data_IF_666033240668
#
_entry.id   IF_666033240668
#
_cell.length_a   1.000
_cell.length_b   1.000
_cell.length_c   1.000
_cell.angle_alpha   90.00
_cell.angle_beta   90.00
_cell.angle_gamma   90.00
#
_symmetry.space_group_name_H-M   'P 1'
#
loop_
_entity.id
_entity.type
_entity.pdbx_description
1 polymer ?
#
# COMPACT_ATOMS: atom_id res chain seq x y z
N UNK A 1 -6.20 10.42 1.18
CA UNK A 1 -6.45 11.47 3.03
C UNK A 1 -4.63 11.10 3.00
N UNK A 2 -3.95 11.99 3.47
CA UNK A 2 -3.13 11.89 4.28
C UNK A 2 -2.74 12.39 5.76
N UNK A 3 -1.65 12.04 6.19
CA UNK A 3 -1.15 12.69 7.68
C UNK A 3 -0.81 13.82 7.83
N UNK A 4 -0.87 14.64 8.92
CA UNK A 4 0.12 15.99 9.13
C UNK A 4 0.66 15.51 10.36
N UNK A 5 2.10 15.72 10.56
CA UNK A 5 2.69 16.42 11.92
C UNK A 5 2.62 17.55 12.07
N UNK A 6 2.32 17.84 13.44
CA UNK A 6 2.98 18.97 13.66
C UNK A 6 4.34 19.06 14.37
N UNK A 7 5.17 20.43 13.85
CA UNK A 7 6.40 20.11 14.16
C UNK A 7 6.56 20.80 16.08
N UNK A 8 7.01 20.28 17.01
CA UNK A 8 7.66 20.92 18.05
C UNK A 8 8.72 20.45 18.40
N UNK A 9 9.52 21.20 18.99
CA UNK A 9 10.77 20.57 19.29
C UNK A 9 11.15 19.58 20.20
N UNK A 10 10.27 19.16 20.73
CA UNK A 10 9.85 18.00 21.90
C UNK A 10 8.96 16.63 20.96
N UNK A 11 8.45 16.86 19.70
CA UNK A 11 7.63 15.71 19.85
C UNK A 11 6.66 16.21 18.24
N UNK A 12 6.76 14.64 17.97
CA UNK A 12 6.66 14.38 16.23
C UNK A 12 5.63 13.03 15.64
N UNK A 13 4.79 13.21 16.11
CA UNK A 13 3.29 12.80 16.32
C UNK A 13 2.58 13.21 15.16
N UNK A 14 1.88 11.85 14.64
CA UNK A 14 0.50 12.36 13.54
C UNK A 14 -0.22 12.72 14.27
N UNK A 15 -0.79 14.01 14.78
CA UNK A 15 -1.94 14.15 15.35
C UNK A 15 -3.65 13.78 14.56
N UNK A 16 -3.57 14.39 13.62
CA UNK A 16 -4.88 14.53 12.67
C UNK A 16 -4.65 13.81 11.40
N UNK A 17 -6.06 13.69 9.97
CA UNK A 17 -5.69 13.78 9.13
C UNK A 17 -6.45 14.55 8.43
N UNK A 18 -5.91 14.88 6.87
CA UNK A 18 -6.70 15.35 5.94
C UNK A 18 -6.75 14.97 4.91
N UNK A 19 -8.39 14.88 4.46
CA UNK A 19 -9.14 14.12 3.75
C UNK A 19 -9.52 15.31 2.29
N UNK A 20 -9.47 14.57 1.17
CA UNK A 20 -9.95 15.77 -0.27
C UNK A 20 -11.26 14.52 -0.64
N UNK A 21 -12.24 15.23 -0.89
CA UNK A 21 -13.40 14.51 -1.58
C UNK A 21 -13.69 15.19 -3.52
N UNK A 22 -12.69 16.24 -3.27
CA UNK A 22 -12.68 16.54 -4.93
C UNK A 22 -11.59 16.64 -5.44
N UNK A 23 -10.79 15.75 -5.37
CA UNK A 23 -9.52 14.83 -5.61
C UNK A 23 -8.00 16.38 -5.74
N UNK A 24 -8.27 16.49 -4.82
CA UNK A 24 -6.75 17.20 -3.72
C UNK A 24 -7.69 18.75 -4.12
N UNK A 25 -8.23 19.19 -4.70
CA UNK A 25 -8.20 20.54 -5.02
C UNK A 25 -8.33 21.47 -3.44
N UNK A 26 -9.34 21.04 -3.06
CA UNK A 26 -9.93 21.38 -1.10
C UNK A 26 -9.60 20.12 -0.03
N UNK A 27 -9.19 20.53 0.89
CA UNK A 27 -8.73 19.31 1.97
C UNK A 27 -9.44 20.17 3.19
N UNK A 28 -10.08 19.38 3.56
CA UNK A 28 -10.57 19.37 5.08
C UNK A 28 -10.12 18.65 5.75
N UNK A 29 -9.45 19.31 7.28
CA UNK A 29 -8.70 19.01 8.71
C UNK A 29 -9.98 17.78 9.15
N UNK A 30 -9.75 16.67 9.69
CA UNK A 30 -10.06 15.21 10.45
C UNK A 30 -10.27 16.03 11.59
N UNK A 31 -10.79 15.44 12.55
CA UNK A 31 -10.58 15.23 14.28
C UNK A 31 -9.78 14.77 14.03
N UNK A 32 -9.01 15.21 15.32
CA UNK A 32 -7.65 14.56 16.23
C UNK A 32 -7.73 13.44 16.42
N UNK A 33 -7.13 12.47 16.69
CA UNK A 33 -6.24 11.21 17.38
C UNK A 33 -6.49 11.05 18.40
N UNK A 34 -7.16 9.79 18.82
CA UNK A 34 -7.45 9.63 20.14
C UNK A 34 -6.29 9.38 20.70
N UNK A 35 -5.62 8.18 19.81
CA UNK A 35 -3.92 8.05 20.19
C UNK A 35 -3.28 8.71 19.48
N UNK A 36 -1.21 8.43 19.74
CA UNK A 36 -0.56 8.87 18.90
C UNK A 36 0.49 8.28 19.46
N UNK A 37 1.24 8.19 18.23
CA UNK A 37 3.22 8.06 19.14
C UNK A 37 3.97 8.70 18.39
N UNK A 38 5.58 8.30 18.44
CA UNK A 38 6.28 8.90 17.93
C UNK A 38 7.04 7.93 17.10
N UNK A 39 6.28 7.19 16.65
CA UNK A 39 6.82 5.97 15.21
C UNK A 39 5.78 6.81 14.22
N UNK A 40 5.97 6.21 13.28
CA UNK A 40 5.54 6.01 11.85
C UNK A 40 4.27 5.74 11.73
N UNK A 41 3.35 6.33 11.30
CA UNK A 41 2.29 5.74 11.81
C UNK A 41 1.87 5.07 10.31
N UNK A 42 0.90 3.70 10.11
CA UNK A 42 0.47 3.77 8.93
C UNK A 42 -1.02 3.71 9.00
N UNK A 43 -1.63 4.42 7.61
CA UNK A 43 -3.14 4.45 7.01
C UNK A 43 -3.36 3.12 6.32
N UNK A 44 -4.73 2.41 7.21
CA UNK A 44 -5.38 1.44 6.25
C UNK A 44 -6.46 1.65 5.98
N UNK A 45 -7.17 1.24 4.75
CA UNK A 45 -8.56 1.60 4.39
C UNK A 45 -9.15 -0.10 4.03
N UNK A 46 -10.59 -0.27 4.93
CA UNK A 46 -11.36 -1.40 4.82
C UNK A 46 -11.13 -1.53 3.33
N UNK A 47 -11.00 -3.01 2.95
CA UNK A 47 -11.49 -3.41 1.16
C UNK A 47 -12.70 -2.72 0.88
N UNK A 48 -13.38 -2.21 1.45
CA UNK A 48 -14.72 -2.17 1.24
C UNK A 48 -15.41 -0.61 2.02
N UNK A 49 -13.97 0.28 1.94
CA UNK A 49 -14.49 1.83 2.96
C UNK A 49 -15.17 2.47 1.77
N UNK A 50 -15.92 1.82 0.84
CA UNK A 50 -16.76 2.95 0.07
C UNK A 50 -17.97 2.70 0.99
N UNK A 51 -18.42 1.70 1.27
CA UNK A 51 -20.17 1.32 2.16
C UNK A 51 -19.82 1.43 3.64
N UNK A 52 -18.64 0.84 3.96
CA UNK A 52 -18.48 0.63 5.50
C UNK A 52 -17.89 1.96 5.95
N UNK A 53 -17.20 2.93 5.07
CA UNK A 53 -16.61 4.23 5.92
C UNK A 53 -15.66 3.60 6.72
N UNK A 54 -14.32 2.25 6.86
CA UNK A 54 -13.90 2.26 7.70
C UNK A 54 -12.20 2.25 6.83
N UNK A 55 -11.62 3.09 8.05
CA UNK A 55 -10.34 3.26 8.44
C UNK A 55 -9.66 3.44 9.38
N UNK A 56 -8.52 3.06 9.31
CA UNK A 56 -7.45 2.87 10.83
C UNK A 56 -6.00 3.31 10.59
N UNK A 57 -5.70 4.29 11.95
CA UNK A 57 -4.45 4.98 11.35
C UNK A 57 -3.57 4.19 12.92
N UNK A 58 -2.12 2.98 12.05
CA UNK A 58 -2.07 2.32 13.02
C UNK A 58 -0.67 3.16 13.24
N UNK A 59 -0.19 2.62 14.51
CA UNK A 59 0.99 2.85 15.82
C UNK A 59 1.56 1.50 15.95
N UNK A 60 3.09 1.68 16.85
CA UNK A 60 3.31 0.61 17.04
C UNK A 60 2.84 -0.25 18.47
N UNK A 61 1.79 0.13 19.25
CA UNK A 61 1.12 0.17 20.20
C UNK A 61 0.03 -0.13 20.50
N UNK A 62 -0.83 0.50 19.32
CA UNK A 62 -2.56 0.46 19.25
C UNK A 62 -2.39 0.99 17.79
N UNK A 63 -3.95 0.87 16.94
CA UNK A 63 -4.12 1.41 16.13
C UNK A 63 -5.69 2.53 16.44
N UNK A 64 -5.77 3.11 16.06
CA UNK A 64 -6.96 4.10 15.95
C UNK A 64 -8.15 3.98 14.54
N UNK A 65 -9.13 3.53 14.75
CA UNK A 65 -10.19 3.28 14.02
C UNK A 65 -11.41 3.97 13.64
N UNK A 66 -11.62 4.02 12.33
CA UNK A 66 -13.26 4.70 12.33
C UNK A 66 -13.95 3.97 11.37
N UNK A 67 -15.55 4.11 11.60
CA UNK A 67 -16.20 3.60 11.00
C UNK A 67 -17.03 5.18 10.55
N UNK A 68 -16.53 6.17 9.84
CA UNK A 68 -16.90 7.35 9.83
C UNK A 68 -16.40 7.89 8.70
N UNK A 69 -15.20 7.27 8.21
CA UNK A 69 -14.57 8.03 7.40
C UNK A 69 -13.09 9.10 7.94
N UNK A 70 -13.56 9.05 9.34
CA UNK A 70 -12.26 9.75 10.14
C UNK A 70 -12.91 10.87 10.77
N UNK A 71 -14.67 10.79 10.75
CA UNK A 71 -15.17 11.90 11.66
C UNK A 71 -14.90 11.38 13.42
N UNK A 72 -15.43 10.23 13.83
CA UNK A 72 -15.20 9.63 15.35
C UNK A 72 -14.00 8.46 14.88
N UNK A 73 -13.62 8.68 16.13
CA UNK A 73 -12.08 7.56 16.36
C UNK A 73 -12.38 6.73 17.29
N UNK A 74 -12.12 5.31 17.28
CA UNK A 74 -11.66 4.76 18.75
C UNK A 74 -10.23 3.80 18.75
N UNK A 75 -9.81 3.76 19.85
CA UNK A 75 -8.50 3.35 19.92
C UNK A 75 -8.59 1.81 20.23
N UNK A 76 -7.82 0.75 19.38
CA UNK A 76 -7.60 -0.76 19.52
C UNK A 76 -6.30 -0.42 20.13
N UNK A 77 -6.33 -1.37 21.31
CA UNK A 77 -4.66 -1.53 21.91
C UNK A 77 -4.44 -2.92 21.48
N UNK A 78 -3.09 -3.42 20.71
CA UNK A 78 -3.07 -4.82 20.53
C UNK A 78 -2.67 -5.41 21.86
N UNK A 79 -3.07 -6.74 21.83
CA UNK A 79 -2.73 -7.67 22.90
C UNK A 79 -1.16 -7.77 23.25
N UNK A 80 -0.54 -7.52 22.12
CA UNK A 80 1.32 -7.24 22.53
C UNK A 80 1.37 -6.31 21.29
N UNK A 81 2.47 -5.13 21.83
CA UNK A 81 3.23 -4.11 21.23
C UNK A 81 4.16 -4.50 20.08
N UNK A 82 4.20 -3.47 19.34
CA UNK A 82 5.29 -3.99 17.62
C UNK A 82 5.23 -5.00 17.30
N UNK A 83 3.54 -4.95 16.51
CA UNK A 83 3.53 -5.51 15.53
C UNK A 83 4.08 -5.50 13.70
N UNK A 84 5.16 -6.26 13.22
CA UNK A 84 5.62 -6.59 12.30
C UNK A 84 5.09 -6.06 11.44
N UNK A 85 3.84 -6.06 10.72
CA UNK A 85 2.94 -5.73 10.07
C UNK A 85 1.82 -5.94 10.51
N UNK A 86 1.10 -4.92 9.93
CA UNK A 86 -0.93 -4.34 10.45
C UNK A 86 -1.57 -5.03 9.02
N UNK A 87 -2.54 -4.82 9.20
CA UNK A 87 -3.85 -5.37 8.18
C UNK A 87 -4.85 -5.02 8.49
N UNK A 88 -5.80 -4.15 7.49
CA UNK A 88 -7.11 -4.11 7.42
C UNK A 88 -8.46 -4.46 7.26
N UNK A 89 -8.95 -5.69 6.66
CA UNK A 89 -9.55 -6.22 6.13
C UNK A 89 -10.80 -5.43 5.81
N UNK A 90 -11.50 -5.05 6.80
CA UNK A 90 -12.82 -4.64 6.87
C UNK A 90 -13.32 -4.21 8.24
N UNK A 91 -14.36 -3.32 8.81
CA UNK A 91 -14.74 -3.17 10.27
C UNK A 91 -14.62 -4.23 11.21
N UNK A 92 -14.83 -5.63 10.89
CA UNK A 92 -14.73 -6.80 11.94
C UNK A 92 -12.92 -7.45 11.94
N UNK A 93 -12.62 -7.46 10.64
CA UNK A 93 -11.42 -8.36 10.65
C UNK A 93 -9.95 -7.98 10.71
N UNK A 94 -9.46 -7.71 11.51
CA UNK A 94 -8.38 -7.05 11.91
C UNK A 94 -7.16 -7.77 11.93
N UNK A 95 -5.64 -7.80 11.13
CA UNK A 95 -4.92 -8.89 11.34
C UNK A 95 -3.18 -8.38 11.93
N UNK A 96 -2.51 -8.55 12.86
CA UNK A 96 -1.69 -8.49 13.23
C UNK A 96 -0.34 -9.45 13.36
N UNK A 97 0.68 -9.13 12.29
CA UNK A 97 2.02 -10.25 12.57
C UNK A 97 2.68 -9.85 13.54
N UNK A 98 3.55 -10.83 13.93
CA UNK A 98 4.04 -10.81 14.97
C UNK A 98 5.80 -11.97 14.72
N UNK A 99 7.04 -11.18 14.79
CA UNK A 99 7.98 -11.92 15.01
C UNK A 99 8.97 -11.29 16.03
N UNK A 100 10.06 -11.96 16.28
CA UNK A 100 11.41 -10.97 16.38
C UNK A 100 12.72 -11.61 15.78
N UNK A 101 13.18 -10.36 15.26
CA UNK A 101 14.68 -10.89 14.94
C UNK A 101 15.58 -10.62 16.23
N UNK A 102 15.51 -11.95 17.06
CA UNK A 102 16.37 -12.08 18.57
C UNK A 102 17.33 -12.83 17.73
N UNK A 103 18.50 -12.74 18.28
CA UNK A 103 19.81 -14.42 18.43
C UNK A 103 18.69 -15.60 19.09
N UNK A 104 19.28 -16.97 18.68
CA UNK A 104 18.41 -17.80 17.92
C UNK A 104 18.35 -18.55 19.58
N UNK A 105 18.70 -18.53 20.84
CA UNK A 105 18.53 -18.14 22.07
C UNK A 105 16.96 -17.76 22.67
N UNK A 106 16.52 -16.28 22.06
CA UNK A 106 15.84 -16.07 22.59
C UNK A 106 14.30 -15.82 21.51
N UNK A 107 13.87 -16.57 20.61
CA UNK A 107 13.48 -16.38 19.48
C UNK A 107 12.26 -16.89 19.93
N UNK A 108 10.84 -15.90 20.09
CA UNK A 108 9.58 -16.49 20.35
C UNK A 108 9.00 -16.76 18.61
N UNK A 109 8.59 -17.70 18.66
CA UNK A 109 7.59 -18.04 17.02
C UNK A 109 7.20 -17.63 16.43
N UNK A 110 6.91 -16.92 15.35
CA UNK A 110 6.22 -15.50 14.74
C UNK A 110 4.65 -16.30 14.93
N UNK A 111 3.86 -15.52 15.25
CA UNK A 111 2.54 -15.34 14.73
C UNK A 111 1.18 -14.23 14.51
N UNK A 112 0.60 -14.66 13.94
CA UNK A 112 -0.66 -13.62 13.07
C UNK A 112 -1.60 -13.80 14.61
N UNK A 113 -1.93 -12.50 15.15
CA UNK A 113 -3.26 -12.35 15.71
C UNK A 113 -4.70 -11.97 15.11
N UNK A 114 -5.35 -12.86 14.73
CA UNK A 114 -6.75 -11.81 14.41
C UNK A 114 -7.72 -11.86 15.17
N UNK A 115 -8.29 -10.65 14.88
CA UNK A 115 -9.63 -10.07 15.29
C UNK A 115 -10.88 -10.26 14.10
N UNK A 116 -11.67 -10.49 14.54
CA UNK A 116 -13.43 -10.53 13.89
C UNK A 116 -14.43 -9.95 14.45
N UNK A 117 -14.08 -8.95 15.11
CA UNK A 117 -15.43 -8.06 16.06
C UNK A 117 -14.36 -6.66 16.08
N UNK A 118 -14.03 -6.18 15.40
CA UNK A 118 -13.22 -4.99 14.74
C UNK A 118 -11.96 -5.07 16.03
N UNK A 119 -11.26 -5.77 16.67
CA UNK A 119 -9.88 -5.34 17.63
C UNK A 119 -10.90 -5.71 19.06
N UNK A 120 -12.22 -6.11 19.36
CA UNK A 120 -12.43 -6.11 21.02
C UNK A 120 -11.49 -7.79 21.60
N UNK A 121 -11.86 -8.46 20.50
CA UNK A 121 -10.64 -9.97 20.95
C UNK A 121 -9.78 -10.41 19.88
N UNK A 122 -9.27 -10.54 20.52
CA UNK A 122 -8.03 -11.32 19.56
C UNK A 122 -7.69 -12.90 19.35
N UNK A 123 -7.17 -13.63 18.57
CA UNK A 123 -6.73 -14.77 18.98
C UNK A 123 -5.43 -15.12 17.73
N UNK A 124 -4.29 -15.37 18.62
CA UNK A 124 -3.26 -15.89 18.26
C UNK A 124 -3.12 -17.14 17.63
N UNK A 125 -2.51 -17.34 15.91
CA UNK A 125 -2.29 -18.18 15.25
C UNK A 125 -0.85 -18.29 15.03
N UNK A 126 0.06 -19.53 15.69
CA UNK A 126 0.87 -19.43 15.27
C UNK A 126 1.52 -20.21 13.98
N UNK A 127 2.29 -19.12 13.30
CA UNK A 127 3.33 -19.00 11.97
C UNK A 127 4.36 -20.27 12.38
N UNK A 128 5.31 -20.10 13.35
CA UNK A 128 6.52 -20.84 13.14
C UNK A 128 7.33 -20.51 12.90
N UNK A 129 7.41 -19.15 12.27
CA UNK A 129 8.53 -18.28 11.40
C UNK A 129 7.78 -16.59 11.83
N UNK A 130 8.72 -15.67 11.83
CA UNK A 130 8.40 -13.96 11.58
C UNK A 130 7.06 -14.17 10.54
N UNK A 131 5.94 -13.45 11.05
CA UNK A 131 4.97 -12.26 10.18
C UNK A 131 5.61 -11.15 9.19
N UNK A 132 5.99 -11.23 8.01
CA UNK A 132 6.84 -9.89 8.20
C UNK A 132 5.76 -9.00 7.17
N UNK A 133 5.14 -9.81 6.30
CA UNK A 133 4.36 -8.58 5.52
C UNK A 133 2.52 -9.39 5.42
N UNK A 134 1.15 -9.14 5.50
CA UNK A 134 -0.02 -8.92 5.58
C UNK A 134 -0.37 -8.49 4.59
N UNK A 135 -1.09 -9.40 3.23
CA UNK A 135 -1.60 -8.71 1.80
C UNK A 135 -3.12 -9.06 2.37
N UNK A 136 -4.33 -8.46 2.35
CA UNK A 136 -5.52 -8.40 1.95
C UNK A 136 -5.69 -8.05 0.48
N UNK A 137 -6.98 -9.65 0.41
CA UNK A 137 -7.63 -9.23 -1.16
C UNK A 137 -8.49 -7.99 -1.29
N UNK A 138 -8.50 -7.29 -2.53
CA UNK A 138 -9.67 -6.29 -2.50
C UNK A 138 -10.79 -6.25 -2.59
N UNK A 139 -11.26 -7.73 -2.61
CA UNK A 139 -12.89 -8.98 -2.43
C UNK A 139 -12.60 -9.38 -1.27
N UNK A 140 -11.74 -8.76 -0.13
CA UNK A 140 -11.92 -9.67 1.04
C UNK A 140 -13.36 -10.18 2.17
N UNK A 141 -14.17 -8.61 1.32
CA UNK A 141 -15.51 -9.09 2.21
C UNK A 141 -16.46 -10.20 1.41
N UNK A 142 -15.79 -10.48 0.34
CA UNK A 142 -16.58 -11.83 -0.30
C UNK A 142 -15.97 -13.04 -0.36
N UNK A 143 -14.48 -13.01 0.04
CA UNK A 143 -13.32 -13.95 -0.15
C UNK A 143 -12.86 -14.58 0.97
N UNK A 144 -12.61 -13.48 1.39
CA UNK A 144 -11.64 -13.20 3.38
C UNK A 144 -10.71 -13.69 2.75
N UNK A 145 -10.10 -13.70 1.25
CA UNK A 145 -8.38 -14.24 0.94
C UNK A 145 -7.67 -12.84 1.59
N UNK A 146 -6.43 -13.78 2.40
CA UNK A 146 -5.17 -13.14 2.94
C UNK A 146 -4.26 -13.71 2.14
N UNK A 147 -2.98 -13.20 2.07
CA UNK A 147 -1.98 -13.63 1.91
C UNK A 147 -0.95 -13.04 2.89
N UNK A 148 0.11 -13.85 3.64
CA UNK A 148 1.71 -12.67 4.45
C UNK A 148 2.63 -13.92 3.87
N UNK A 149 3.83 -12.84 3.62
CA UNK A 149 4.59 -13.61 3.60
C UNK A 149 5.71 -13.69 4.92
N UNK A 150 5.97 -14.91 5.20
CA UNK A 150 6.84 -15.61 6.28
C UNK A 150 8.55 -15.02 5.86
N UNK A 151 9.20 -14.87 7.51
CA UNK A 151 10.56 -14.52 7.21
C UNK A 151 11.17 -14.67 8.37
N UNK A 152 12.36 -14.41 8.55
CA UNK A 152 13.32 -14.33 9.57
C UNK A 152 14.93 -13.58 8.86
N UNK A 153 15.58 -13.16 9.78
CA UNK A 153 16.66 -12.34 9.72
C UNK A 153 17.39 -13.59 8.48
N UNK A 154 17.18 -12.55 7.39
CA UNK A 154 18.03 -13.47 6.40
C UNK A 154 17.76 -14.33 5.41
N UNK A 155 16.49 -15.00 6.10
CA UNK A 155 15.40 -16.64 5.24
C UNK A 155 14.21 -15.88 5.38
N UNK A 156 14.01 -16.69 3.77
CA UNK A 156 12.18 -16.46 3.61
C UNK A 156 11.56 -17.62 3.77
N UNK A 157 10.27 -17.31 4.74
CA UNK A 157 9.81 -18.78 5.08
C UNK A 157 9.01 -18.94 3.79
N UNK A 158 8.85 -18.23 2.80
CA UNK A 158 7.52 -17.98 1.69
C UNK A 158 6.15 -17.34 2.08
N UNK A 159 5.52 -17.67 0.98
CA UNK A 159 3.87 -17.38 1.56
C UNK A 159 3.35 -18.04 2.25
N UNK A 160 1.80 -18.01 2.50
CA UNK A 160 1.23 -18.49 3.35
C UNK A 160 -0.32 -17.49 2.84
N UNK A 161 -1.15 -18.40 2.62
CA UNK A 161 -2.56 -18.03 2.13
C UNK A 161 -3.62 -18.71 2.92
N UNK A 162 -4.84 -17.63 3.48
CA UNK A 162 -5.70 -18.00 3.96
C UNK A 162 -7.23 -17.82 3.31
N UNK A 163 -7.84 -18.56 3.28
CA UNK A 163 -9.21 -18.18 2.41
C UNK A 163 -10.58 -18.00 3.72
N UNK A 164 -9.90 -18.38 4.83
CA UNK A 164 -11.62 -18.13 6.08
C UNK A 164 -10.53 -16.86 7.24
N UNK A 165 -10.51 -16.23 6.40
CA UNK A 165 -10.00 -14.97 6.99
C UNK A 165 -9.05 -14.61 8.24
N UNK A 166 -7.87 -15.42 7.51
CA UNK A 166 -6.38 -15.63 8.82
C UNK A 166 -6.86 -16.60 10.54
N UNK A 167 -8.45 -17.51 9.99
CA UNK A 167 -8.11 -18.85 11.38
C UNK A 167 -7.38 -19.81 10.42
N UNK A 168 -6.71 -19.90 8.88
CA UNK A 168 -6.25 -21.57 9.00
C UNK A 168 -5.48 -20.97 7.76
N UNK A 169 -4.63 -21.78 7.43
CA UNK A 169 -3.17 -20.83 6.64
C UNK A 169 -2.39 -22.30 5.58
N UNK A 170 -2.08 -22.05 4.55
CA UNK A 170 -1.66 -22.73 3.67
C UNK A 170 -0.39 -22.61 2.96
N UNK A 171 0.34 -22.99 2.46
CA UNK A 171 1.47 -22.75 1.70
C UNK A 171 0.89 -22.31 0.65
N UNK A 172 1.27 -20.77 -0.04
CA UNK A 172 0.94 -20.32 -1.33
C UNK A 172 2.41 -19.85 -1.89
N UNK A 173 3.65 -20.50 -2.09
CA UNK A 173 4.94 -20.58 -2.95
C UNK A 173 5.57 -21.33 -3.57
N UNK A 174 4.51 -21.92 -4.12
CA UNK A 174 4.93 -23.08 -5.24
C UNK A 174 5.25 -22.31 -6.40
N UNK A 175 6.57 -22.57 -6.85
CA UNK A 175 7.21 -21.82 -8.00
C UNK A 175 7.51 -20.56 -7.72
N UNK A 176 8.20 -20.43 -6.28
CA UNK A 176 9.05 -19.26 -5.76
C UNK A 176 10.37 -19.68 -5.29
N UNK A 177 11.35 -19.05 -5.45
CA UNK A 177 12.72 -19.34 -5.86
C UNK A 177 13.29 -18.99 -3.89
N UNK A 178 12.98 -18.51 -3.31
CA UNK A 178 12.68 -18.42 -1.77
C UNK A 178 13.94 -18.48 -1.25
N UNK A 179 15.32 -18.13 -2.13
CA UNK A 179 16.35 -18.19 -2.02
C UNK A 179 17.42 -17.00 -1.44
N UNK A 180 16.14 -16.37 -0.75
CA UNK A 180 17.08 -14.67 -0.71
C UNK A 180 15.97 -13.74 0.19
N UNK A 181 15.87 -12.50 0.26
CA UNK A 181 15.73 -12.17 1.55
C UNK A 181 13.90 -11.82 1.73
N UNK A 182 12.96 -12.45 1.12
CA UNK A 182 11.91 -12.32 1.50
C UNK A 182 10.76 -11.68 0.26
N UNK A 183 9.95 -12.16 0.11
CA UNK A 183 8.61 -11.29 -0.14
C UNK A 183 7.92 -10.26 0.48
N UNK A 184 8.74 -9.20 -0.24
CA UNK A 184 7.90 -8.00 0.71
C UNK A 184 6.88 -6.91 -0.28
N UNK A 185 6.77 -7.57 -0.93
CA UNK A 185 5.98 -6.34 -2.37
C UNK A 185 5.35 -7.32 -2.78
N UNK A 186 3.68 -7.43 -2.88
CA UNK A 186 2.42 -8.32 -3.18
C UNK A 186 1.84 -7.52 -3.73
N UNK A 187 0.74 -7.48 -4.59
CA UNK A 187 -0.37 -7.01 -5.08
C UNK A 187 -1.17 -7.63 -6.49
N UNK A 188 -2.71 -7.46 -5.77
CA UNK A 188 -3.80 -8.66 -6.12
C UNK A 188 -4.24 -7.26 -7.55
N UNK A 189 -4.59 -8.21 -8.28
CA UNK A 189 -5.44 -7.46 -9.68
C UNK A 189 -6.68 -6.83 -8.77
N UNK A 190 -6.97 -6.11 -9.03
CA UNK A 190 -8.00 -5.32 -8.62
C UNK A 190 -9.60 -5.82 -9.12
N UNK A 191 -9.47 -7.21 -9.75
CA UNK A 191 -10.29 -7.86 -10.34
C UNK A 191 -10.35 -9.22 -9.82
N UNK A 192 -9.27 -9.29 -8.89
CA UNK A 192 -8.87 -10.39 -7.66
C UNK A 192 -9.96 -11.69 -7.82
N UNK A 193 -11.34 -11.52 -7.21
CA UNK A 193 -12.67 -12.31 -7.31
C UNK A 193 -13.07 -12.95 -8.61
N UNK A 194 -12.30 -12.66 -9.91
CA UNK A 194 -12.83 -13.14 -10.89
C UNK A 194 -11.59 -13.69 -11.63
N UNK A 195 -10.52 -12.55 -12.02
CA UNK A 195 -9.02 -13.35 -12.05
C UNK A 195 -8.22 -13.69 -11.55
N UNK A 196 -8.32 -14.32 -10.18
CA UNK A 196 -7.68 -14.22 -9.53
C UNK A 196 -6.05 -14.47 -9.39
N UNK A 197 -5.65 -13.49 -10.11
CA UNK A 197 -4.13 -12.74 -10.85
C UNK A 197 -3.63 -12.26 -9.26
N UNK A 198 -2.60 -11.74 -9.43
CA UNK A 198 -1.63 -11.90 -7.92
C UNK A 198 -0.05 -11.52 -8.88
N UNK A 199 0.37 -10.38 -8.62
CA UNK A 199 2.21 -10.12 -8.68
C UNK A 199 3.00 -9.99 -7.28
N UNK A 200 4.01 -10.81 -7.03
CA UNK A 200 4.93 -10.46 -5.89
C UNK A 200 6.60 -10.50 -6.69
N UNK A 201 7.17 -9.68 -5.80
CA UNK A 201 8.39 -9.53 -6.07
C UNK A 201 9.16 -10.34 -5.49
N UNK A 202 10.22 -11.46 -5.70
CA UNK A 202 11.07 -12.19 -5.03
C UNK A 202 12.16 -11.98 -4.97
N UNK A 203 12.89 -11.49 -3.51
CA UNK A 203 14.64 -10.82 -3.47
C UNK A 203 15.39 -12.25 -3.64
N UNK A 204 15.05 -12.83 -4.65
CA UNK A 204 15.73 -14.42 -4.20
C UNK A 204 17.47 -14.11 -5.12
N UNK A 205 18.29 -15.21 -3.87
CA UNK A 205 19.65 -14.91 -4.91
C UNK A 205 19.80 -15.52 -6.22
N UNK A 206 18.70 -15.99 -6.77
CA UNK A 206 18.67 -16.81 -7.70
C UNK A 206 17.99 -16.55 -9.04
N UNK A 207 16.97 -16.12 -8.65
CA UNK A 207 16.35 -15.57 -9.77
C UNK A 207 14.86 -14.38 -9.21
N UNK A 208 15.53 -13.51 -8.71
CA UNK A 208 15.23 -12.18 -8.13
C UNK A 208 14.61 -11.36 -9.81
N UNK A 209 13.40 -11.11 -9.25
CA UNK A 209 12.46 -11.00 -10.08
C UNK A 209 10.55 -10.46 -9.69
N UNK A 210 9.87 -10.24 -10.67
CA UNK A 210 8.37 -10.25 -10.70
C UNK A 210 7.93 -11.67 -10.76
N UNK A 211 7.17 -11.86 -10.10
CA UNK A 211 6.78 -13.33 -10.30
C UNK A 211 4.69 -12.87 -10.38
N UNK A 212 4.57 -13.93 -11.55
CA UNK A 212 2.92 -13.92 -11.97
C UNK A 212 1.87 -15.16 -10.97
N UNK A 213 0.72 -14.82 -10.82
CA UNK A 213 -0.03 -16.29 -10.49
C UNK A 213 -0.92 -15.84 -11.01
N UNK A 214 -1.94 -16.54 -11.89
CA UNK A 214 -2.94 -16.26 -12.56
C UNK A 214 -4.31 -17.64 -11.94
N UNK A 215 -3.83 -18.28 -10.47
CA UNK A 215 -4.65 -19.09 -9.56
C UNK A 215 -4.35 -18.98 -7.99
N UNK A 216 -4.85 -17.98 -8.14
CA UNK A 216 -5.34 -17.78 -6.22
C UNK A 216 -3.73 -18.02 -5.83
N UNK A 217 -2.77 -17.67 -6.20
CA UNK A 217 -1.15 -17.69 -5.39
C UNK A 217 -0.84 -19.27 -5.62
N UNK A 218 -1.75 -20.28 -5.70
CA UNK A 218 -1.71 -21.79 -5.95
C UNK A 218 -0.35 -22.08 -6.96
N UNK A 219 0.05 -21.53 -7.68
CA UNK A 219 1.45 -21.59 -8.72
C UNK A 219 2.02 -20.01 -9.44
N UNK A 220 2.99 -20.10 -9.12
CA UNK A 220 4.11 -18.60 -9.50
C UNK A 220 4.98 -19.21 -10.73
N UNK A 221 5.01 -17.93 -11.35
CA UNK A 221 5.81 -17.88 -12.93
C UNK A 221 6.53 -16.79 -12.53
N UNK A 222 8.02 -17.20 -12.61
CA UNK A 222 9.02 -15.61 -12.84
C UNK A 222 8.64 -15.04 -14.18
N UNK A 223 8.68 -13.68 -13.97
CA UNK A 223 9.08 -13.02 -15.41
C UNK A 223 10.11 -12.92 -15.64
N UNK A 224 10.57 -13.02 -17.52
CA UNK A 224 11.82 -13.07 -17.56
C UNK A 224 12.55 -11.60 -18.00
N UNK A 225 11.75 -10.98 -17.64
CA UNK A 225 12.09 -9.38 -18.26
C UNK A 225 12.13 -8.54 -17.07
N UNK A 226 11.73 -8.71 -15.90
CA UNK A 226 11.26 -7.86 -14.65
C UNK A 226 11.96 -7.86 -13.59
N UNK A 227 13.39 -7.32 -13.84
CA UNK A 227 14.61 -6.67 -12.53
C UNK A 227 15.38 -5.21 -12.71
N UNK A 228 15.22 -4.98 -11.81
CA UNK A 228 15.86 -3.85 -11.59
C UNK A 228 17.10 -4.33 -10.37
N UNK A 229 18.58 -4.05 -10.85
CA UNK A 229 19.75 -3.64 -9.86
C UNK A 229 19.31 -2.80 -8.73
N UNK A 230 18.57 -3.56 -7.62
CA UNK A 230 18.37 -3.04 -6.48
C UNK A 230 19.52 -3.32 -5.58
N UNK A 231 20.13 -2.00 -4.66
CA UNK A 231 21.28 -1.81 -3.83
C UNK A 231 21.25 -2.12 -2.15
N UNK A 232 19.97 -1.72 -2.11
CA UNK A 232 19.78 -1.63 -0.51
C UNK A 232 18.32 -1.71 0.11
N UNK A 233 17.22 -1.17 -1.01
CA UNK A 233 15.64 -1.69 -0.77
C UNK A 233 15.24 -2.74 -1.74
N UNK A 234 13.90 -3.70 -1.23
CA UNK A 234 13.31 -4.29 -1.79
C UNK A 234 12.49 -3.17 -2.85
N UNK A 235 12.07 -3.34 -4.23
CA UNK A 235 11.35 -2.76 -4.98
C UNK A 235 10.02 -2.91 -4.39
N UNK A 236 9.10 -1.45 -4.57
CA UNK A 236 7.45 -2.06 -4.51
C UNK A 236 6.74 -2.18 -5.65
N UNK A 237 5.94 -3.29 -5.70
CA UNK A 237 5.01 -3.21 -6.58
C UNK A 237 3.84 -2.28 -6.59
N UNK A 238 2.99 -1.62 -8.02
CA UNK A 238 1.99 -0.98 -7.88
C UNK A 238 1.20 -1.78 -9.15
N UNK A 239 -0.20 -1.74 -9.13
CA UNK A 239 -1.05 -2.37 -10.52
C UNK A 239 -2.10 -1.35 -10.76
N UNK A 240 -2.16 -1.15 -12.12
CA UNK A 240 -3.57 -0.43 -12.62
C UNK A 240 -4.79 -0.44 -11.81
N UNK A 241 -5.59 0.48 -11.43
CA UNK A 241 -7.00 -0.09 -10.65
C UNK A 241 -7.94 -0.85 -12.28
N UNK A 242 -7.09 -0.69 -13.46
CA UNK A 242 -7.77 -0.63 -14.56
C UNK A 242 -6.86 -1.36 -15.47
N UNK A 243 -6.10 -2.55 -14.48
CA UNK A 243 -5.59 -4.04 -14.41
C UNK A 243 -6.13 -5.11 -15.66
N UNK A 244 -7.16 -4.71 -15.70
CA UNK A 244 -8.01 -5.56 -16.26
C UNK A 244 -8.02 -5.81 -17.93
N UNK A 245 -8.10 -4.34 -18.07
CA UNK A 245 -8.27 -3.12 -19.31
C UNK A 245 -6.66 -3.09 -19.83
N UNK A 246 -5.92 -2.34 -19.02
CA UNK A 246 -4.44 -1.82 -19.34
C UNK A 246 -3.29 -2.89 -19.44
N UNK A 247 -3.49 -3.76 -18.55
CA UNK A 247 -2.33 -4.88 -17.93
C UNK A 247 -1.29 -4.34 -17.70
N UNK A 248 -1.56 -2.95 -16.71
CA UNK A 248 -0.11 -2.01 -16.57
C UNK A 248 0.10 -2.34 -14.76
N UNK A 249 1.37 -2.51 -14.78
CA UNK A 249 2.10 -2.36 -13.50
C UNK A 249 3.24 -1.70 -13.48
N UNK A 250 3.58 -1.44 -12.13
CA UNK A 250 4.88 -0.35 -12.22
C UNK A 250 5.77 -1.09 -10.87
N UNK A 251 7.19 -1.28 -10.82
CA UNK A 251 8.04 -1.90 -10.26
C UNK A 251 8.74 -0.30 -9.81
N UNK A 252 9.01 0.01 -8.18
CA UNK A 252 9.49 0.82 -7.99
C UNK A 252 10.70 0.86 -7.18
N UNK A 253 11.85 1.23 -7.54
CA UNK A 253 13.06 1.30 -6.64
C UNK A 253 13.65 2.70 -5.90
N UNK A 254 14.10 2.92 -5.42
CA UNK A 254 14.06 3.86 -4.50
C UNK A 254 15.00 5.29 -4.79
N UNK A 255 15.41 5.40 -6.66
CA UNK A 255 15.33 6.47 -7.24
C UNK A 255 14.74 6.15 -9.02
N UNK A 256 14.00 5.16 -9.28
CA UNK A 256 13.39 4.69 -10.42
C UNK A 256 12.45 3.68 -10.70
N UNK A 257 11.84 4.16 -11.01
CA UNK A 257 10.13 3.51 -11.84
C UNK A 257 10.56 2.69 -12.95
N UNK A 258 10.00 1.55 -13.26
CA UNK A 258 9.55 0.65 -14.63
C UNK A 258 8.13 0.48 -14.60
N UNK A 259 7.53 0.76 -15.53
CA UNK A 259 6.33 0.27 -16.07
C UNK A 259 6.46 -1.20 -17.10
N UNK A 260 5.67 -1.90 -16.75
CA UNK A 260 4.88 -3.02 -18.28
C UNK A 260 3.36 -2.35 -18.47
N UNK A 261 3.50 -2.52 -19.40
CA UNK A 261 1.73 -2.43 -19.81
C UNK A 261 1.11 -3.46 -20.78
N UNK A 262 2.28 -4.51 -20.86
CA UNK A 262 1.49 -6.07 -21.34
C UNK A 262 1.67 -6.99 -19.96
N UNK A 263 0.88 -6.49 -18.92
CA UNK A 263 1.35 -7.42 -17.87
C UNK A 263 2.30 -8.23 -17.34
N UNK A 264 3.64 -7.66 -17.94
CA UNK A 264 4.63 -7.79 -16.63
C UNK A 264 5.69 -8.24 -17.33
N UNK A 265 5.51 -8.69 -19.27
CA UNK A 265 6.12 -9.20 -19.95
C UNK A 265 7.29 -8.55 -20.89
N UNK A 266 7.00 -7.20 -20.84
CA UNK A 266 8.15 -6.16 -21.32
C UNK A 266 8.13 -4.88 -19.77
N UNK A 267 9.21 -4.41 -20.00
CA UNK A 267 9.37 -3.38 -18.89
C UNK A 267 9.92 -2.33 -19.68
N UNK A 268 9.48 -0.76 -19.25
CA UNK A 268 10.45 0.69 -19.82
C UNK A 268 10.27 1.55 -18.51
N UNK A 269 10.81 2.56 -18.83
CA UNK A 269 10.93 3.61 -17.65
C UNK A 269 9.65 4.13 -17.72
N UNK A 270 9.22 4.57 -15.99
CA UNK A 270 7.68 4.82 -16.32
C UNK A 270 7.54 6.55 -15.95
N UNK A 271 9.07 6.82 -16.25
CA UNK A 271 8.78 8.86 -16.00
C UNK A 271 9.75 9.42 -16.52
N UNK A 272 9.83 10.47 -17.10
CA UNK A 272 10.72 11.17 -17.56
C UNK A 272 11.48 12.00 -16.37
N UNK A 273 10.75 12.43 -15.33
CA UNK A 273 11.10 13.27 -14.02
C UNK A 273 11.68 12.33 -12.99
N UNK A 274 12.21 12.33 -12.04
CA UNK A 274 12.76 11.33 -10.81
C UNK A 274 11.52 11.84 -9.95
N UNK A 275 10.75 11.28 -9.95
CA UNK A 275 9.30 11.02 -8.77
C UNK A 275 9.10 9.65 -8.21
N UNK A 276 9.20 10.26 -6.62
CA UNK A 276 8.66 8.29 -6.10
C UNK A 276 7.30 8.60 -6.50
N UNK A 277 6.67 7.29 -7.38
CA UNK A 277 5.19 7.44 -7.26
C UNK A 277 4.63 6.39 -5.71
N UNK A 278 3.92 7.38 -5.26
CA UNK A 278 3.50 6.89 -3.77
C UNK A 278 2.15 6.49 -4.20
N UNK A 279 1.32 6.64 -5.43
CA UNK A 279 -0.29 5.71 -5.78
C UNK A 279 -0.47 6.07 -6.57
N UNK A 280 -1.59 4.61 -7.30
CA UNK A 280 -1.94 4.78 -8.03
C UNK A 280 -3.46 5.10 -8.43
N UNK A 281 -4.37 5.73 -8.74
CA UNK A 281 -6.17 5.90 -8.83
C UNK A 281 -6.53 5.82 -10.31
N UNK A 282 -7.50 5.34 -10.10
CA UNK A 282 -8.57 5.77 -11.84
C UNK A 282 -9.60 7.16 -11.16
N UNK A 283 -9.53 7.42 -12.25
CA UNK A 283 -10.09 8.52 -12.85
C UNK A 283 -11.50 8.35 -14.06
N UNK A 284 -13.23 8.56 -13.92
CA UNK A 284 -14.01 8.91 -15.11
C UNK A 284 -14.11 10.18 -14.82
N UNK A 285 -14.02 10.53 -16.10
CA UNK A 285 -14.71 11.68 -17.04
C UNK A 285 -16.71 11.46 -17.22
N UNK A 286 -17.19 12.27 -17.13
CA UNK A 286 -18.81 12.30 -17.46
C UNK A 286 -18.99 11.59 -18.46
N UNK A 287 -18.00 12.05 -19.84
CA UNK A 287 -17.99 11.51 -21.00
C UNK A 287 -17.92 10.07 -20.86
N UNK A 288 -17.17 9.01 -19.77
CA UNK A 288 -17.57 7.85 -20.02
C UNK A 288 -16.34 7.09 -20.21
N UNK A 289 -15.05 8.14 -20.15
CA UNK A 289 -14.09 8.09 -20.59
C UNK A 289 -12.92 7.99 -19.54
N UNK A 290 -12.38 7.03 -19.22
CA UNK A 290 -11.93 6.57 -17.87
C UNK A 290 -10.78 5.98 -18.04
N UNK A 291 -9.16 6.53 -17.61
CA UNK A 291 -8.08 6.91 -17.38
C UNK A 291 -7.23 6.55 -15.77
N UNK A 292 -6.17 6.59 -15.85
CA UNK A 292 -5.29 6.07 -14.80
C UNK A 292 -4.46 7.53 -14.24
N UNK A 293 -4.89 7.76 -13.26
CA UNK A 293 -3.90 9.15 -12.51
C UNK A 293 -2.65 8.48 -11.86
N UNK A 294 -1.33 9.14 -11.66
CA UNK A 294 -0.43 8.55 -10.82
C UNK A 294 -0.28 9.65 -9.82
N UNK A 295 0.11 9.31 -8.37
CA UNK A 295 0.94 10.54 -7.38
C UNK A 295 2.23 10.26 -7.29
N UNK A 296 2.95 11.48 -7.05
CA UNK A 296 4.26 11.06 -6.77
C UNK A 296 5.11 12.03 -6.01
N UNK A 297 6.35 11.79 -5.49
CA UNK A 297 6.72 13.07 -5.10
C UNK A 297 8.14 13.13 -5.44
N UNK A 298 9.07 14.26 -5.41
CA UNK A 298 10.38 14.47 -6.14
C UNK A 298 11.19 13.85 -4.55
N UNK A 299 12.48 13.62 -4.74
CA UNK A 299 13.36 12.70 -4.62
C UNK A 299 14.15 13.67 -3.37
N UNK A 300 13.68 15.20 -3.79
CA UNK A 300 14.80 16.22 -3.44
C UNK A 300 13.52 16.94 -2.86
N UNK A 301 14.33 17.76 -1.71
CA UNK A 301 12.83 19.06 -1.13
C UNK A 301 13.21 19.98 -2.14
N UNK A 302 12.13 20.79 -2.02
CA UNK A 302 11.91 22.09 -2.31
C UNK A 302 12.87 22.83 -2.25
N UNK A 303 12.57 24.40 -3.23
CA UNK A 303 13.66 25.11 -2.71
C UNK A 303 12.94 25.54 -1.03
N UNK A 304 13.81 25.57 -0.20
CA UNK A 304 13.46 26.22 0.74
C UNK A 304 14.01 24.85 2.14
N UNK A 305 13.98 23.39 0.93
CA UNK A 305 14.48 22.28 2.38
C UNK A 305 13.61 21.80 3.42
N UNK A 306 12.69 22.31 3.43
CA UNK A 306 11.53 21.53 4.25
C UNK A 306 10.14 20.71 3.61
N UNK A 307 10.23 20.96 2.68
CA UNK A 307 8.57 20.43 2.07
C UNK A 307 8.65 19.83 0.86
N UNK A 308 8.01 19.01 0.77
CA UNK A 308 7.77 18.14 -0.49
C UNK A 308 6.19 18.45 -0.86
N UNK A 309 6.34 18.58 -2.34
CA UNK A 309 5.09 18.61 -3.57
C UNK A 309 4.49 17.08 -3.64
N UNK A 310 3.47 17.03 -3.56
CA UNK A 310 2.65 16.35 -4.20
C UNK A 310 2.60 16.58 -5.84
N UNK A 311 3.08 15.94 -6.50
CA UNK A 311 2.43 15.45 -8.21
C UNK A 311 1.58 14.80 -8.48
N UNK A 312 0.89 15.00 -10.03
CA UNK A 312 -0.26 14.22 -10.18
C UNK A 312 -0.02 14.12 -11.61
N UNK A 313 -0.36 13.25 -12.19
CA UNK A 313 -0.20 12.73 -13.67
C UNK A 313 -1.45 11.57 -14.05
N UNK A 314 -2.04 12.20 -15.38
CA UNK A 314 -2.59 11.83 -15.61
C UNK A 314 -2.42 10.87 -17.50
N UNK A 315 -1.41 11.22 -17.84
CA UNK A 315 -1.02 10.47 -18.72
C UNK A 315 0.16 8.98 -18.48
N UNK A 316 -0.03 8.58 -17.46
CA UNK A 316 0.63 7.37 -16.75
C UNK A 316 1.86 7.63 -16.80
N UNK A 317 2.37 9.22 -16.29
CA UNK A 317 3.28 9.35 -15.45
C UNK A 317 4.48 10.23 -16.76
N UNK A 318 3.97 10.15 -17.81
CA UNK A 318 4.49 11.32 -19.25
C UNK A 318 4.75 12.91 -18.37
N UNK A 319 3.75 13.29 -17.99
CA UNK A 319 3.56 14.27 -17.76
C UNK A 319 3.05 14.90 -15.72
N UNK A 320 3.57 15.77 -15.38
CA UNK A 320 2.78 15.69 -14.02
C UNK A 320 2.92 17.27 -13.69
N UNK A 321 1.69 17.32 -13.08
CA UNK A 321 1.27 18.55 -12.40
C UNK A 321 1.43 18.74 -10.60
N UNK A 322 2.20 19.98 -10.35
CA UNK A 322 2.46 20.15 -9.21
C UNK A 322 0.77 20.49 -8.37
N UNK A 323 0.71 19.91 -7.45
CA UNK A 323 -0.76 19.89 -6.55
C UNK A 323 -0.94 21.12 -5.61
N UNK A 324 0.29 21.78 -5.74
CA UNK A 324 0.73 23.05 -4.74
C UNK A 324 0.81 24.13 -5.24
N UNK A 325 1.09 23.75 -6.14
CA UNK A 325 2.01 25.17 -7.00
C UNK A 325 0.92 25.20 -8.98
N UNK A 326 0.30 25.89 -9.32
CA UNK A 326 0.09 25.95 -10.57
C UNK A 326 0.93 26.27 -11.46
N UNK A 327 2.70 26.11 -11.42
CA UNK A 327 3.40 26.65 -12.31
C UNK A 327 4.21 25.30 -12.36
N UNK A 328 4.28 24.71 -13.52
CA UNK A 328 4.65 23.55 -14.13
C UNK A 328 6.25 23.18 -14.09
N UNK A 329 6.73 22.11 -13.46
CA UNK A 329 8.38 22.06 -13.51
C UNK A 329 8.82 22.07 -15.16
N UNK A 330 10.00 22.79 -15.19
CA UNK A 330 10.43 23.35 -16.57
C UNK A 330 10.68 21.77 -16.97
N UNK A 331 9.74 22.18 -18.06
CA UNK A 331 9.43 20.80 -19.32
C UNK A 331 8.10 20.25 -19.32
N UNK A 332 7.16 20.92 -19.13
CA UNK A 332 5.72 20.32 -18.80
C UNK A 332 4.85 21.46 -19.32
N UNK A 333 3.72 21.33 -20.05
CA UNK A 333 2.91 22.19 -20.80
C UNK A 333 1.62 20.57 -21.52
N UNK A 334 0.69 21.05 -21.92
CA UNK A 334 -0.48 22.32 -20.89
C UNK A 334 -1.60 21.79 -20.21
N UNK A 335 -2.25 22.78 -19.84
CA UNK A 335 -3.13 22.75 -18.67
C UNK A 335 -4.02 21.30 -18.92
N UNK A 336 -4.90 20.32 -17.84
CA UNK A 336 -6.10 19.68 -17.81
C UNK A 336 -6.69 19.92 -18.88
N UNK A 337 -7.45 19.07 -19.09
CA UNK A 337 -8.53 19.27 -19.50
C UNK A 337 -9.53 20.21 -18.85
N UNK A 338 -11.02 20.86 -19.11
CA UNK A 338 -11.04 21.82 -18.21
C UNK A 338 -11.82 20.84 -17.09
N UNK A 339 -11.91 21.11 -15.67
CA UNK A 339 -12.71 20.45 -14.82
C UNK A 339 -13.87 20.88 -15.38
N UNK A 340 -14.87 19.98 -15.96
CA UNK A 340 -15.82 19.46 -15.82
C UNK A 340 -16.27 18.21 -14.84
N UNK A 341 -16.66 19.54 -13.75
CA UNK A 341 -16.70 18.52 -12.41
C UNK A 341 -17.59 17.58 -12.23
N UNK A 342 -17.34 16.32 -12.31
CA UNK A 342 -18.44 15.08 -11.64
C UNK A 342 -18.71 15.55 -10.62
N UNK A 343 -20.55 15.06 -10.59
CA UNK A 343 -20.53 14.78 -8.89
C UNK A 343 -20.06 14.21 -8.06
N UNK A 344 -19.97 13.92 -6.53
CA UNK A 344 -19.07 13.74 -6.01
C UNK A 344 -19.40 12.14 -5.86
N UNK A 345 -18.60 11.54 -6.60
CA UNK A 345 -18.37 9.89 -6.64
C UNK A 345 -17.18 9.56 -5.66
N UNK A 346 -17.57 8.96 -4.67
CA UNK A 346 -16.60 8.91 -3.62
C UNK A 346 -15.80 8.15 -3.72
N UNK A 347 -14.38 8.60 -4.55
CA UNK A 347 -13.71 7.23 -5.07
C UNK A 347 -12.82 6.77 -3.57
N UNK A 348 -12.45 5.42 -3.62
CA UNK A 348 -12.17 4.85 -2.87
C UNK A 348 -10.20 5.04 -3.46
N UNK A 349 -9.50 5.42 -2.83
CA UNK A 349 -7.73 4.87 -3.10
C UNK A 349 -8.01 3.16 -2.98
N UNK A 350 -8.12 2.33 -3.61
CA UNK A 350 -7.97 0.79 -3.81
C UNK A 350 -6.87 0.83 -4.70
N UNK A 351 -5.37 1.34 -3.51
CA UNK A 351 -4.14 1.62 -4.70
C UNK A 351 -3.21 -0.26 -3.83
N UNK A 352 -3.47 -1.40 -4.34
CA UNK A 352 -2.27 -2.42 -4.44
C UNK A 352 -1.29 -1.43 -4.01
N UNK A 353 -0.53 -1.44 -2.92
CA UNK A 353 0.95 -1.32 -2.32
C UNK A 353 0.50 0.36 -2.40
N UNK A 354 1.46 0.66 -1.07
CA UNK A 354 1.00 1.97 -0.43
C UNK A 354 -0.49 2.81 -0.20
N UNK A 355 -1.14 1.81 0.72
CA UNK A 355 -2.12 2.36 1.44
C UNK A 355 -2.07 4.09 1.99
N UNK A 356 -2.13 5.01 1.75
CA UNK A 356 -1.88 6.32 2.28
C UNK A 356 -0.60 6.94 1.94
N UNK A 357 -0.40 7.85 1.40
CA UNK A 357 0.32 8.97 1.56
C UNK A 357 0.86 9.40 3.23
N UNK A 358 2.35 8.91 3.28
CA UNK A 358 2.55 8.62 4.00
C UNK A 358 3.01 10.51 4.39
N UNK A 359 2.54 11.70 4.93
CA UNK A 359 2.40 12.96 5.00
C UNK A 359 4.02 13.53 5.20
N UNK A 360 3.55 14.66 3.79
CA UNK A 360 4.93 15.93 4.51
C UNK A 360 4.44 16.60 4.08
N UNK A 361 4.59 18.02 4.56
CA UNK A 361 4.23 19.42 5.02
C UNK A 361 3.17 19.67 3.74
N UNK A 362 2.07 20.51 3.66
CA UNK A 362 1.61 22.03 3.53
C UNK A 362 2.10 23.03 4.48
N UNK A 363 2.63 23.99 4.41
CA UNK A 363 2.72 25.23 4.79
C UNK A 363 1.30 26.04 4.07
N UNK A 364 0.40 26.60 5.14
CA UNK A 364 -0.37 27.54 4.91
C UNK A 364 0.01 28.48 3.56
#
# INVERSE_FOLDING_TARGET
MFTTNEWSPTDRYVHYLRISTDRGLTWQRLPDLPFTENHRAQINFSTNYATDQTLAVTFNSATNISNTGGVTWRTVVFPRPDPNAFALGDAQHLFAGYGRELPPENRVPGEVQVSHDGGQTWRSVPMGLDVDRIFVSPAFAQDHTVLMSLGAYHYNGGLVLSTDAGLTWQRADAGLDLSGLGIYSLVFSPQFATDRTLFCYDSSARAWGVYKSTDAAAVWQHLPAAHLDFWSSPPDLLISPRYAQDQTLWLLEYYRAIVSRDGGQTWQPATAYPLWLQAVAEYCLPSGECGVELYGIPPERGAGGDTYYLYRSYDYGQTWQCLEDPTPPPGSVPAPPPAEVPEPATWLLLAGGAAALAGWRRRR
#
